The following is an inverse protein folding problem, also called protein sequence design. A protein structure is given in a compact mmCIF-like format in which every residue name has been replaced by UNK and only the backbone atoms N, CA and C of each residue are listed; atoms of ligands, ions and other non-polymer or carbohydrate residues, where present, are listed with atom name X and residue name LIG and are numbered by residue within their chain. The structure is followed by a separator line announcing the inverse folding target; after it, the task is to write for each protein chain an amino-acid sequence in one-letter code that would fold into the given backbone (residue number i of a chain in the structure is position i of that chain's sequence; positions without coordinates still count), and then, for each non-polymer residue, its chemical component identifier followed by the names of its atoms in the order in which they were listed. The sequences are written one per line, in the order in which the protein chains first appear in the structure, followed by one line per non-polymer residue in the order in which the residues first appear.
data_IF_140353878660
#
_entry.id   IF_140353878660
#
_cell.length_a   1.000
_cell.length_b   1.000
_cell.length_c   1.000
_cell.angle_alpha   90.00
_cell.angle_beta   90.00
_cell.angle_gamma   90.00
#
_symmetry.space_group_name_H-M   'P 1'
#
loop_
_entity.id
_entity.type
_entity.pdbx_description
1 polymer ?
#
# COMPACT_ATOMS: atom_id res chain seq x y z
N UNK A 1 7.36 -3.34 26.09
CA UNK A 1 7.05 -4.59 24.82
C UNK A 1 5.72 -4.60 24.87
N UNK A 2 5.39 -4.42 23.04
CA UNK A 2 4.46 -4.83 23.16
C UNK A 2 4.14 -6.27 22.08
N UNK A 3 3.16 -6.52 22.98
CA UNK A 3 3.58 -8.30 22.84
C UNK A 3 1.90 -8.56 21.73
N UNK A 4 2.07 -8.69 20.33
CA UNK A 4 1.29 -9.10 19.34
C UNK A 4 0.71 -10.32 18.89
N UNK A 5 -0.16 -10.71 19.37
CA UNK A 5 -1.02 -11.78 19.35
C UNK A 5 -0.28 -12.78 17.66
N UNK A 6 -0.03 -12.41 16.83
CA UNK A 6 0.48 -13.34 15.95
C UNK A 6 2.13 -13.65 15.93
N UNK A 7 2.50 -12.64 17.22
CA UNK A 7 4.15 -13.45 17.33
C UNK A 7 4.64 -12.01 16.83
N UNK A 8 6.16 -12.67 17.11
CA UNK A 8 7.24 -11.30 17.07
C UNK A 8 7.50 -11.37 15.23
N UNK A 9 7.41 -12.28 14.93
CA UNK A 9 7.73 -12.74 13.24
C UNK A 9 7.02 -11.83 12.31
N UNK A 10 5.42 -11.43 12.90
CA UNK A 10 4.94 -10.40 12.00
C UNK A 10 4.49 -9.08 12.84
N UNK A 11 5.96 -8.75 13.26
CA UNK A 11 6.62 -7.53 13.86
C UNK A 11 7.77 -6.54 12.99
N UNK A 12 7.77 -5.27 12.25
CA UNK A 12 9.02 -4.59 12.30
C UNK A 12 9.06 -3.24 12.25
N UNK A 13 9.99 -3.20 13.20
CA UNK A 13 10.19 -1.81 13.44
C UNK A 13 10.99 -1.20 12.78
N UNK A 14 11.14 0.60 12.82
CA UNK A 14 12.25 1.14 12.24
C UNK A 14 12.01 2.66 12.98
N UNK A 15 13.05 2.66 13.17
CA UNK A 15 13.42 4.51 13.52
C UNK A 15 13.92 5.34 13.07
N UNK A 16 13.55 6.73 13.07
CA UNK A 16 13.37 7.28 12.14
C UNK A 16 13.17 8.84 12.15
N UNK A 17 14.21 9.79 12.03
CA UNK A 17 13.70 11.28 11.77
C UNK A 17 12.62 11.34 10.49
N UNK A 18 11.43 11.19 11.18
CA UNK A 18 10.40 11.85 10.01
C UNK A 18 9.26 11.98 10.97
N UNK A 19 8.15 13.10 10.65
CA UNK A 19 7.13 13.05 11.91
C UNK A 19 5.81 12.53 11.02
N UNK A 20 5.34 11.90 12.27
CA UNK A 20 3.86 11.41 11.64
C UNK A 20 2.75 10.85 10.93
N UNK A 21 2.73 12.79 10.53
CA UNK A 21 2.07 13.29 9.86
C UNK A 21 2.70 13.50 8.34
N UNK A 22 3.93 13.65 7.89
CA UNK A 22 4.79 13.18 7.06
C UNK A 22 4.88 12.06 6.70
N UNK A 23 5.03 11.37 7.12
CA UNK A 23 5.35 9.68 7.24
C UNK A 23 3.92 9.18 6.69
N UNK A 24 2.41 9.48 7.15
CA UNK A 24 1.38 9.19 6.55
C UNK A 24 1.12 9.32 5.17
N UNK A 25 1.07 11.28 4.95
CA UNK A 25 1.26 11.88 3.66
C UNK A 25 2.34 10.75 2.71
N UNK A 26 3.28 10.83 2.46
CA UNK A 26 4.56 10.18 1.87
C UNK A 26 3.56 8.34 1.47
N UNK A 27 3.14 7.68 2.71
CA UNK A 27 2.68 6.41 2.30
C UNK A 27 1.50 6.45 0.88
N UNK A 28 0.82 7.35 1.80
CA UNK A 28 -0.32 7.47 0.72
C UNK A 28 -0.05 7.58 -0.50
N UNK A 29 0.57 8.79 -0.55
CA UNK A 29 0.79 9.50 -1.85
C UNK A 29 1.60 8.59 -2.99
N UNK A 30 2.88 7.81 -2.30
CA UNK A 30 3.74 7.23 -3.18
C UNK A 30 3.66 5.65 -3.08
N UNK A 31 3.12 5.08 -1.74
CA UNK A 31 3.08 3.80 -1.60
C UNK A 31 1.74 3.14 -1.81
N UNK A 32 0.44 3.68 -2.00
CA UNK A 32 -1.15 3.50 -2.25
C UNK A 32 -1.16 2.98 -0.93
N UNK A 33 -0.94 3.31 0.54
CA UNK A 33 -1.73 3.40 1.53
C UNK A 33 -2.93 4.52 1.52
N UNK A 34 -4.16 3.81 2.71
CA UNK A 34 -4.77 4.71 2.99
C UNK A 34 -4.58 5.13 4.39
N UNK A 35 -4.13 6.74 4.43
CA UNK A 35 -4.11 7.55 5.44
C UNK A 35 -5.68 6.88 6.34
N UNK A 36 -5.20 7.02 8.21
CA UNK A 36 -6.04 6.53 8.60
C UNK A 36 -6.37 7.63 10.24
N UNK A 37 -7.36 7.75 10.30
CA UNK A 37 -7.55 8.76 12.10
C UNK A 37 -6.83 7.87 12.63
N UNK A 38 -6.46 8.37 13.57
CA UNK A 38 -5.33 8.12 14.81
C UNK A 38 -6.45 6.90 15.82
N UNK A 39 -5.96 5.80 15.58
CA UNK A 39 -6.69 5.03 16.41
C UNK A 39 -5.80 4.15 16.72
N UNK A 40 -6.23 2.78 17.89
CA UNK A 40 -5.18 2.32 18.29
C UNK A 40 -5.81 0.83 18.53
N UNK A 41 -5.45 -0.11 17.81
CA UNK A 41 -6.30 -1.49 17.47
C UNK A 41 -5.84 -2.40 18.53
N UNK A 42 -4.98 -2.00 19.30
CA UNK A 42 -4.15 -2.94 19.93
C UNK A 42 -4.44 -2.41 21.32
N UNK A 43 -4.79 -1.65 21.66
CA UNK A 43 -4.86 -0.71 23.50
C UNK A 43 -4.30 -0.02 23.26
N UNK A 44 -4.35 1.11 24.64
CA UNK A 44 -3.92 2.27 24.66
C UNK A 44 -2.43 1.98 24.94
N UNK A 45 -1.64 3.55 24.03
CA UNK A 45 0.05 3.15 24.05
C UNK A 45 0.79 2.08 23.87
N UNK A 46 -0.03 1.33 22.92
CA UNK A 46 0.54 0.57 22.43
C UNK A 46 1.08 0.56 20.53
N UNK A 47 0.69 2.09 20.57
CA UNK A 47 0.71 2.46 18.81
C UNK A 47 -0.27 2.59 18.15
N UNK A 48 -0.67 4.38 17.37
CA UNK A 48 -1.68 4.58 16.77
C UNK A 48 -1.49 4.43 15.35
N UNK A 49 -2.26 3.71 14.64
CA UNK A 49 -2.31 3.44 13.19
C UNK A 49 -2.20 4.84 12.53
N UNK A 50 -1.25 5.16 11.67
CA UNK A 50 -1.27 5.94 10.71
C UNK A 50 -1.32 6.13 9.45
N UNK A 51 -1.74 4.54 8.36
CA UNK A 51 -1.81 4.36 7.52
C UNK A 51 -2.42 2.87 7.52
N UNK A 52 -3.06 2.26 6.12
CA UNK A 52 -3.37 0.92 5.80
C UNK A 52 -3.25 0.51 4.54
N UNK A 53 -2.72 -0.56 4.72
CA UNK A 53 -3.10 -1.57 2.67
C UNK A 53 -2.88 -3.18 3.01
N UNK A 54 -4.73 -2.92 2.64
CA UNK A 54 -4.81 -4.62 2.65
C UNK A 54 -5.27 -4.88 4.05
N UNK A 55 -4.45 -5.77 4.30
CA UNK A 55 -4.65 -6.15 5.75
C UNK A 55 -3.02 -5.86 6.54
N UNK A 56 -2.45 -4.82 6.39
CA UNK A 56 -1.33 -4.35 6.67
C UNK A 56 -1.41 -3.17 7.11
N UNK A 57 -1.06 -2.78 8.88
CA UNK A 57 -0.94 -1.69 9.15
C UNK A 57 -0.27 -0.69 9.49
N UNK A 58 0.28 0.48 9.09
CA UNK A 58 1.64 1.53 10.06
C UNK A 58 1.26 2.19 10.71
N UNK A 59 1.97 1.36 12.49
CA UNK A 59 1.80 2.39 13.22
C UNK A 59 2.75 3.42 13.53
N UNK A 60 2.64 4.64 14.31
CA UNK A 60 3.57 5.24 15.11
C UNK A 60 3.57 5.02 16.52
N UNK A 61 4.28 3.97 16.83
CA UNK A 61 4.58 2.93 18.25
C UNK A 61 5.54 4.20 19.60
N UNK A 62 6.05 5.53 19.20
CA UNK A 62 6.66 6.23 20.16
C UNK A 62 7.31 7.16 19.70
N UNK A 63 7.36 8.49 19.84
CA UNK A 63 8.54 9.26 19.59
C UNK A 63 9.81 9.16 21.06
N UNK A 64 10.70 9.25 20.31
CA UNK A 64 12.12 9.42 21.42
C UNK A 64 12.80 10.05 20.42
N UNK A 65 13.05 11.58 21.70
CA UNK A 65 13.53 13.17 21.15
C UNK A 65 12.67 13.24 19.90
N UNK A 66 14.07 13.62 18.85
CA UNK A 66 13.54 13.87 18.01
C UNK A 66 13.45 12.25 16.53
N UNK A 67 13.29 11.30 17.01
CA UNK A 67 13.03 10.37 16.36
C UNK A 67 11.50 9.60 16.61
N UNK A 68 10.92 9.07 15.32
CA UNK A 68 9.50 8.35 15.75
C UNK A 68 9.60 6.91 15.32
N UNK A 69 9.09 5.87 16.16
CA UNK A 69 8.98 5.11 15.80
C UNK A 69 8.17 4.32 14.76
N UNK A 70 7.95 3.45 13.75
CA UNK A 70 7.06 3.35 13.09
C UNK A 70 7.15 1.76 12.95
N UNK A 71 6.08 1.09 13.11
CA UNK A 71 5.90 -0.07 13.47
C UNK A 71 4.91 -0.90 11.89
N UNK A 72 5.39 -1.60 11.35
CA UNK A 72 4.26 -2.56 10.70
C UNK A 72 3.91 -3.73 11.41
N UNK A 73 2.44 -3.69 11.27
CA UNK A 73 1.93 -5.40 11.72
C UNK A 73 0.67 -5.58 11.13
N UNK A 74 0.32 -6.70 11.06
CA UNK A 74 -1.17 -7.06 10.29
C UNK A 74 -2.01 -6.80 11.46
N UNK A 75 -3.08 -6.41 10.69
CA UNK A 75 -4.81 -5.78 11.02
C UNK A 75 -4.85 -6.85 12.57
N UNK A 76 -5.60 -6.50 13.27
CA UNK A 76 -6.23 -7.10 14.83
C UNK A 76 -6.71 -8.82 14.36
N UNK A 77 -7.64 -8.48 13.50
CA UNK A 77 -8.38 -9.74 12.22
C UNK A 77 -7.26 -10.66 12.18
N UNK A 78 -6.71 -10.20 11.31
CA UNK A 78 -5.50 -11.39 10.55
C UNK A 78 -4.70 -11.55 11.77
N UNK A 79 -3.59 -11.18 12.65
CA UNK A 79 -3.58 -11.31 14.17
C UNK A 79 -3.95 -12.52 14.60
N UNK A 80 -5.30 -12.82 14.83
CA UNK A 80 -6.04 -13.42 15.56
C UNK A 80 -6.48 -15.17 14.24
N UNK A 81 -6.43 -14.50 13.72
CA UNK A 81 -6.25 -15.47 12.30
C UNK A 81 -5.32 -16.23 12.33
N UNK A 82 -3.69 -16.03 12.09
CA UNK A 82 -2.32 -16.56 12.26
C UNK A 82 -2.78 -17.35 13.54
N UNK A 83 -2.90 -16.37 14.44
CA UNK A 83 -2.55 -17.06 16.18
C UNK A 83 -3.40 -17.99 16.03
N UNK A 84 -4.63 -17.83 15.59
CA UNK A 84 -5.80 -19.26 15.48
C UNK A 84 -4.86 -20.59 15.04
N UNK A 85 -4.42 -20.12 13.51
CA UNK A 85 -3.90 -21.24 13.15
C UNK A 85 -2.25 -21.88 13.77
N UNK A 86 -1.79 -20.82 13.96
CA UNK A 86 -0.51 -21.47 14.64
C UNK A 86 -0.77 -22.13 15.80
N UNK A 87 -2.09 -22.02 16.66
CA UNK A 87 -2.16 -22.89 18.02
C UNK A 87 -2.93 -24.32 17.82
N UNK A 88 -3.24 -24.02 16.31
CA UNK A 88 -4.29 -25.70 15.59
C UNK A 88 -5.56 -25.02 16.70
N UNK A 89 -6.07 -24.04 16.52
CA UNK A 89 -7.24 -23.85 16.43
C UNK A 89 -7.88 -23.39 15.08
N UNK A 90 -7.81 -23.92 14.15
CA UNK A 90 -8.04 -23.19 12.92
C UNK A 90 -9.61 -23.72 12.44
N UNK A 91 -10.08 -25.13 13.13
CA UNK A 91 -11.26 -25.69 13.03
C UNK A 91 -12.50 -24.95 13.57
N UNK A 92 -11.60 -23.70 14.14
CA UNK A 92 -12.99 -22.71 14.77
C UNK A 92 -13.51 -21.68 13.98
N UNK A 93 -12.71 -21.78 12.85
CA UNK A 93 -13.27 -20.44 11.63
C UNK A 93 -13.92 -21.52 10.70
N UNK A 94 -14.75 -21.13 10.13
CA UNK A 94 -15.57 -21.76 9.16
C UNK A 94 -14.43 -21.21 8.16
N UNK A 95 -15.20 -21.37 6.64
CA UNK A 95 -14.59 -21.20 5.17
C UNK A 95 -15.03 -20.19 4.65
N UNK A 96 -15.93 -19.95 5.29
CA UNK A 96 -17.00 -18.39 4.95
C UNK A 96 -16.60 -17.50 5.50
N UNK A 97 -16.03 -17.63 7.20
CA UNK A 97 -15.28 -16.47 7.88
C UNK A 97 -14.19 -16.23 7.32
N UNK A 98 -13.36 -17.29 6.69
CA UNK A 98 -12.00 -17.11 6.11
C UNK A 98 -12.38 -16.37 4.91
N UNK A 99 -13.39 -16.52 3.71
CA UNK A 99 -13.97 -16.00 2.48
C UNK A 99 -14.10 -14.20 2.99
N UNK A 100 -14.96 -13.88 4.00
CA UNK A 100 -15.52 -12.84 4.17
C UNK A 100 -14.30 -11.86 4.86
N UNK A 101 -13.21 -12.62 5.75
CA UNK A 101 -12.17 -11.37 6.37
C UNK A 101 -10.97 -11.52 5.26
N UNK A 102 -10.93 -12.48 4.08
CA UNK A 102 -9.40 -13.02 3.57
C UNK A 102 -9.82 -12.69 2.04
N UNK A 103 -10.99 -13.27 1.94
CA UNK A 103 -11.06 -13.11 0.46
C UNK A 103 -10.84 -15.29 -0.10
N UNK A 104 -10.05 -15.78 1.40
CA UNK A 104 -9.56 -17.10 0.60
C UNK A 104 -10.32 -17.77 1.53
N UNK A 105 -10.49 -19.02 1.06
CA UNK A 105 -11.27 -20.04 1.77
C UNK A 105 -10.08 -21.40 2.16
N UNK A 106 -8.93 -21.13 1.99
CA UNK A 106 -7.78 -22.05 2.18
C UNK A 106 -7.00 -20.87 3.45
N UNK A 107 -6.37 -21.91 4.32
CA UNK A 107 -5.14 -21.42 5.40
C UNK A 107 -3.69 -21.20 4.42
N UNK A 108 -3.70 -21.77 3.61
CA UNK A 108 -2.33 -21.82 2.77
C UNK A 108 -2.67 -20.56 2.00
N UNK A 109 -3.54 -20.65 1.39
CA UNK A 109 -3.78 -19.46 0.50
C UNK A 109 -3.65 -18.25 1.30
N UNK A 110 -4.38 -18.30 2.55
CA UNK A 110 -4.30 -17.35 3.92
C UNK A 110 -2.95 -16.70 4.27
N UNK A 111 -2.23 -17.46 4.72
CA UNK A 111 -1.08 -17.54 5.03
C UNK A 111 0.11 -16.72 4.20
N UNK A 112 0.02 -17.01 2.64
CA UNK A 112 0.62 -16.98 1.81
C UNK A 112 0.53 -15.42 1.56
N UNK A 113 -1.21 -15.55 1.14
CA UNK A 113 -1.43 -13.95 1.13
C UNK A 113 -0.20 -13.00 2.45
N UNK A 114 -1.13 -13.21 3.73
CA UNK A 114 -0.23 -12.76 4.60
C UNK A 114 0.82 -12.16 4.87
N UNK A 115 1.79 -13.41 4.23
CA UNK A 115 3.31 -12.92 4.09
C UNK A 115 3.63 -12.25 2.83
N UNK A 116 3.27 -11.81 1.81
CA UNK A 116 3.35 -11.61 0.79
C UNK A 116 2.72 -9.82 1.18
N UNK A 117 2.12 -9.10 1.26
CA UNK A 117 1.58 -8.16 1.96
C UNK A 117 1.92 -7.61 3.21
N UNK A 118 2.68 -8.69 3.74
CA UNK A 118 3.42 -8.07 4.76
C UNK A 118 4.78 -7.43 4.37
N UNK A 119 5.56 -8.62 3.89
CA UNK A 119 6.98 -8.17 3.06
C UNK A 119 6.75 -6.95 2.25
N UNK A 120 5.65 -6.73 1.35
CA UNK A 120 5.54 -5.56 0.57
C UNK A 120 5.49 -4.82 1.44
N UNK A 121 4.24 -4.82 3.08
CA UNK A 121 4.22 -3.37 3.71
C UNK A 121 5.39 -2.92 4.43
N UNK A 122 6.58 -4.07 4.57
CA UNK A 122 7.85 -3.98 4.67
C UNK A 122 8.85 -2.68 4.10
N UNK A 123 9.04 -3.38 2.59
CA UNK A 123 9.44 -2.66 1.50
C UNK A 123 8.57 -1.10 1.39
N UNK A 124 7.69 -1.21 1.59
CA UNK A 124 7.44 0.22 1.18
C UNK A 124 7.67 0.88 2.41
N UNK A 125 7.86 0.59 3.78
CA UNK A 125 8.31 1.76 4.42
C UNK A 125 8.81 2.07 4.56
N UNK A 126 10.13 1.13 4.27
CA UNK A 126 11.57 1.22 4.07
C UNK A 126 11.87 1.82 3.10
N UNK A 127 11.01 2.08 2.10
CA UNK A 127 11.44 2.91 0.58
C UNK A 127 10.87 4.11 0.95
N UNK A 128 9.79 4.37 1.74
CA UNK A 128 9.14 5.98 2.24
C UNK A 128 10.02 6.47 3.15
N UNK A 129 10.67 5.51 3.98
CA UNK A 129 11.94 6.40 4.92
C UNK A 129 13.22 6.97 3.77
N UNK A 130 13.86 6.06 3.10
CA UNK A 130 14.21 6.28 1.84
C UNK A 130 13.86 7.59 0.92
N UNK A 131 12.99 7.70 1.37
CA UNK A 131 12.29 9.10 0.56
C UNK A 131 11.81 8.67 -1.24
N UNK A 132 12.21 7.31 -1.23
CA UNK A 132 11.93 6.29 -2.91
C UNK A 132 10.22 6.08 -2.77
N UNK A 133 10.17 6.10 -4.39
CA UNK A 133 8.31 5.80 -4.56
C UNK A 133 8.23 4.00 -4.18
N UNK A 134 7.31 3.84 -4.27
CA UNK A 134 6.83 2.43 -3.68
C UNK A 134 7.91 1.43 -5.05
N UNK A 135 7.40 1.90 -6.56
CA UNK A 135 8.23 1.25 -7.63
C UNK A 135 8.90 2.00 -8.12
N UNK A 136 10.49 1.72 -8.67
CA UNK A 136 11.11 2.31 -9.43
C UNK A 136 10.75 2.82 -10.69
N UNK A 137 10.82 3.98 -11.07
CA UNK A 137 9.81 4.61 -12.64
C UNK A 137 10.63 3.60 -13.85
N UNK A 138 9.33 2.59 -14.30
CA UNK A 138 9.50 1.65 -15.34
C UNK A 138 10.87 2.79 -16.13
N UNK A 139 12.01 2.03 -16.11
CA UNK A 139 12.73 2.65 -17.77
C UNK A 139 12.15 2.43 -18.30
N UNK A 140 12.14 3.99 -18.74
CA UNK A 140 11.19 4.17 -20.06
C UNK A 140 11.70 3.29 -21.15
N UNK A 141 10.93 2.47 -21.72
CA UNK A 141 11.84 1.58 -22.79
C UNK A 141 11.97 3.02 -24.18
N UNK A 142 13.27 3.33 -24.29
CA UNK A 142 13.61 4.05 -25.37
C UNK A 142 12.41 3.97 -26.41
N UNK A 143 11.81 5.35 -26.43
CA UNK A 143 10.67 5.30 -27.85
C UNK A 143 11.22 4.95 -28.45
N UNK A 144 11.17 4.17 -29.92
CA UNK A 144 11.53 3.42 -30.68
C UNK A 144 12.33 5.12 -31.55
N UNK A 145 12.94 5.92 -31.97
CA UNK A 145 12.97 6.35 -32.78
C UNK A 145 12.50 6.40 -34.13
N UNK A 146 11.26 7.23 -34.03
CA UNK A 146 10.84 7.02 -35.60
C UNK A 146 11.77 7.20 -36.77
N UNK A 147 12.29 6.35 -37.21
CA UNK A 147 13.38 6.91 -38.19
C UNK A 147 11.98 7.73 -38.98
N UNK A 148 12.84 9.35 -39.66
CA UNK A 148 12.03 9.98 -40.20
C UNK A 148 11.53 9.68 -42.17
N UNK A 149 11.77 8.27 -41.94
CA UNK A 149 11.31 7.54 -43.09
C UNK A 149 9.45 7.46 -42.79
N UNK A 150 8.83 8.35 -41.93
CA UNK A 150 7.42 8.70 -42.49
C UNK A 150 7.15 8.24 -43.55
N UNK A 151 5.93 7.18 -43.89
CA UNK A 151 5.52 7.77 -45.14
C UNK A 151 4.48 8.44 -45.36
N UNK A 152 4.99 9.61 -46.28
CA UNK A 152 4.39 10.41 -46.51
C UNK A 152 3.22 10.68 -47.22
N UNK A 153 2.01 11.17 -45.90
CA UNK A 153 0.78 10.32 -46.69
C UNK A 153 0.20 11.80 -47.69
N UNK A 154 -0.11 10.83 -49.12
CA UNK A 154 -0.32 12.06 -50.34
C UNK A 154 -0.92 13.37 -49.69
N UNK A 155 -0.31 14.29 -50.26
CA UNK A 155 -0.81 15.70 -49.95
C UNK A 155 -2.67 15.72 -50.39
N UNK A 156 -3.19 14.53 -51.24
CA UNK A 156 -4.60 14.33 -51.56
C UNK A 156 -5.40 14.26 -50.57
N UNK A 157 -4.99 13.69 -48.73
CA UNK A 157 -4.91 13.44 -47.99
C UNK A 157 -5.08 14.49 -46.86
N UNK A 158 -4.84 15.56 -47.36
CA UNK A 158 -4.96 16.63 -46.24
C UNK A 158 -5.53 17.93 -46.54
N UNK A 159 -7.36 17.30 -46.44
CA UNK A 159 -8.02 18.35 -46.92
C UNK A 159 -7.83 19.27 -45.55
N UNK A 160 -7.55 20.29 -46.16
CA UNK A 160 -7.40 21.46 -44.93
C UNK A 160 -9.13 22.00 -44.96
N UNK A 161 -9.71 21.38 -43.51
CA UNK A 161 -10.66 22.00 -43.16
C UNK A 161 -10.75 23.50 -42.98
N UNK A 162 -10.57 24.07 -43.87
CA UNK A 162 -11.20 25.49 -43.56
C UNK A 162 -12.44 25.63 -42.91
N UNK A 163 -13.02 25.18 -41.71
CA UNK A 163 -14.13 25.20 -41.02
C UNK A 163 -13.79 26.16 -40.05
N UNK A 164 -14.62 27.64 -40.63
CA UNK A 164 -15.20 28.79 -39.97
C UNK A 164 -16.02 28.34 -38.96
N UNK A 165 -15.33 28.10 -37.90
CA UNK A 165 -16.40 28.06 -36.37
C UNK A 165 -17.63 28.88 -36.65
N UNK A 166 -18.42 28.66 -37.13
CA UNK A 166 -19.97 29.67 -36.82
C UNK A 166 -20.57 29.75 -35.27
N UNK A 167 -20.06 30.11 -34.72
CA UNK A 167 -20.26 30.75 -33.21
C UNK A 167 -21.81 30.75 -33.26
N UNK A 168 -22.95 30.16 -33.66
CA UNK A 168 -23.63 30.61 -33.09
C UNK A 168 -24.26 30.51 -31.61
N UNK A 169 -24.16 32.01 -31.32
CA UNK A 169 -24.70 32.44 -29.68
C UNK A 169 -26.42 32.66 -29.72
N UNK A 170 -27.05 31.72 -28.90
CA UNK A 170 -28.18 32.00 -28.36
C UNK A 170 -29.24 32.05 -29.43
N UNK A 171 -30.25 32.11 -28.74
CA UNK A 171 -31.70 31.76 -28.72
C UNK A 171 -32.44 31.24 -27.41
#
# INVERSE_FOLDING_TARGET
MILYHAGPDWLHIEEVFVERSAMAKRLAELHNFTQCMRYEPFGPDRGAVIAKRGHMLVLAIGEAGNNTFFAVAPSKELQDLIWSFSNGLASQWSRLELKAMTGHEDWPAVLKMATDQFAAAVRSLERAIAGKPEHDAPAFAEMPILDDDVMEVPSDYLHSLNGTEVFECAH
#
